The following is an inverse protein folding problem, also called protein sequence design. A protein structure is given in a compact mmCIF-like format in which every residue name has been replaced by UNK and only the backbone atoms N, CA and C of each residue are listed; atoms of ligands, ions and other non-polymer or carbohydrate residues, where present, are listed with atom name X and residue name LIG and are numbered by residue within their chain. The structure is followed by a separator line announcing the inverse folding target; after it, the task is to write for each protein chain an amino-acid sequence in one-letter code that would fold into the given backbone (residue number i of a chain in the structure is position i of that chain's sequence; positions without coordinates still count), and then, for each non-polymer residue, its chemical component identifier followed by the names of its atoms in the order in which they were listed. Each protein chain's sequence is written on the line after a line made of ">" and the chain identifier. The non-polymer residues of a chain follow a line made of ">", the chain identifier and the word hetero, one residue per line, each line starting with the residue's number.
data_IF_196010784871
#
_entry.id   IF_196010784871
#
_cell.length_a   1.000
_cell.length_b   1.000
_cell.length_c   1.000
_cell.angle_alpha   90.00
_cell.angle_beta   90.00
_cell.angle_gamma   90.00
#
_symmetry.space_group_name_H-M   'P 1'
#
loop_
_entity.id
_entity.type
_entity.pdbx_description
1 polymer ?
#
# COMPACT_ATOMS: atom_id res chain seq x y z
N UNK A 1 -19.87 -9.35 0.17
CA UNK A 1 -19.68 -7.94 -0.17
C UNK A 1 -18.69 -7.61 0.88
N UNK A 2 -17.46 -7.04 -0.07
CA UNK A 2 -16.27 -6.44 0.88
C UNK A 2 -16.63 -5.11 1.64
N UNK A 3 -16.18 -4.98 2.82
CA UNK A 3 -16.55 -3.56 3.57
C UNK A 3 -15.31 -2.81 3.96
N UNK A 4 -14.11 -3.12 3.35
CA UNK A 4 -12.77 -2.06 3.13
C UNK A 4 -11.40 -3.35 2.82
N UNK A 5 -10.41 -2.73 2.83
CA UNK A 5 -9.20 -3.24 1.96
C UNK A 5 -8.33 -3.19 3.19
N UNK A 6 -7.83 -4.11 2.97
CA UNK A 6 -6.52 -4.13 4.18
C UNK A 6 -5.00 -4.23 2.94
N UNK A 7 -4.26 -3.21 3.38
CA UNK A 7 -2.75 -3.36 2.20
C UNK A 7 -1.87 -4.24 3.25
N UNK A 8 -1.38 -5.06 3.00
CA UNK A 8 0.14 -5.60 3.52
C UNK A 8 1.26 -5.02 2.55
N UNK A 9 2.26 -4.30 3.46
CA UNK A 9 3.39 -3.63 2.61
C UNK A 9 4.66 -4.54 2.68
N UNK A 10 6.07 -4.32 2.27
CA UNK A 10 7.57 -4.27 2.11
C UNK A 10 8.00 -3.57 2.03
N UNK A 11 8.73 -2.86 2.32
CA UNK A 11 9.48 -1.77 1.29
C UNK A 11 11.07 -2.25 1.41
N UNK A 12 10.62 -2.55 -0.43
CA UNK A 12 11.95 -2.94 -1.10
C UNK A 12 12.44 -2.06 -1.69
N UNK A 13 13.19 -1.04 -1.44
CA UNK A 13 13.93 0.19 -1.63
C UNK A 13 15.06 0.18 -1.78
N UNK A 14 15.57 -1.07 -0.98
CA UNK A 14 17.02 -0.93 -1.20
C UNK A 14 17.35 -2.48 -1.87
N UNK A 15 16.63 -3.18 -2.08
CA UNK A 15 16.71 -3.89 -2.94
C UNK A 15 16.64 -3.48 -4.40
N UNK A 16 15.58 -2.58 -4.87
CA UNK A 16 15.70 -2.41 -6.02
C UNK A 16 16.99 -1.71 -5.96
N UNK A 17 17.46 -0.73 -5.34
CA UNK A 17 18.31 -0.57 -5.93
C UNK A 17 19.90 -1.26 -5.89
N UNK A 18 19.71 -2.12 -4.95
CA UNK A 18 21.06 -3.02 -5.25
C UNK A 18 20.71 -4.43 -5.93
N UNK A 19 19.29 -4.56 -6.69
CA UNK A 19 19.59 -5.44 -7.55
C UNK A 19 19.82 -6.59 -7.23
N UNK A 20 21.54 -6.67 -7.99
CA UNK A 20 21.55 -8.24 -7.95
C UNK A 20 21.93 -8.92 -6.69
N UNK A 21 22.43 -8.21 -5.86
CA UNK A 21 23.00 -8.51 -4.79
C UNK A 21 22.39 -9.50 -3.78
N UNK A 22 21.81 -10.46 -4.01
CA UNK A 22 20.54 -10.63 -3.71
C UNK A 22 20.69 -12.80 -3.07
N UNK A 23 21.65 -13.03 -2.49
CA UNK A 23 21.57 -14.32 -2.24
C UNK A 23 21.72 -14.37 -1.14
N UNK A 24 21.66 -14.71 0.13
CA UNK A 24 21.85 -14.83 1.28
C UNK A 24 20.70 -13.38 1.95
N UNK A 25 20.00 -13.01 1.51
CA UNK A 25 19.22 -12.19 1.94
C UNK A 25 17.82 -12.33 2.95
N UNK A 26 17.77 -13.59 2.57
CA UNK A 26 16.34 -13.81 2.69
C UNK A 26 16.40 -13.82 4.31
N UNK A 27 16.72 -13.77 4.89
CA UNK A 27 17.07 -13.97 6.19
C UNK A 27 16.13 -13.08 6.70
N UNK A 28 16.66 -11.71 6.08
CA UNK A 28 15.82 -10.70 6.72
C UNK A 28 14.57 -10.72 6.75
N UNK A 29 13.93 -11.60 6.06
CA UNK A 29 12.55 -11.24 6.14
C UNK A 29 11.74 -11.03 7.55
N UNK A 30 11.43 -10.12 7.37
CA UNK A 30 10.60 -9.48 9.02
C UNK A 30 9.30 -10.22 8.69
N UNK A 31 8.91 -10.55 10.29
CA UNK A 31 8.06 -10.71 10.30
C UNK A 31 6.76 -10.09 10.85
N UNK A 32 6.95 -9.01 11.11
CA UNK A 32 6.09 -7.74 10.96
C UNK A 32 5.71 -6.85 9.77
N UNK A 33 5.12 -7.01 8.82
CA UNK A 33 4.85 -6.04 8.23
C UNK A 33 4.32 -4.59 8.10
N UNK A 34 4.64 -4.12 7.03
CA UNK A 34 3.50 -2.62 7.05
C UNK A 34 2.14 -2.87 6.71
N UNK A 35 1.13 -2.15 7.69
CA UNK A 35 -0.27 -2.78 7.34
C UNK A 35 -1.19 -1.09 7.18
N UNK A 36 -2.27 -1.17 6.19
CA UNK A 36 -2.92 -0.06 6.17
C UNK A 36 -3.96 -0.23 6.05
N UNK A 37 -5.38 0.12 6.55
CA UNK A 37 -6.64 -0.15 5.74
C UNK A 37 -7.24 0.98 5.64
N UNK A 38 -8.33 0.72 4.30
CA UNK A 38 -8.87 1.81 3.57
C UNK A 38 -10.54 1.18 3.79
N UNK A 39 -11.31 2.24 3.52
CA UNK A 39 -12.61 2.24 3.21
C UNK A 39 -12.57 1.54 1.53
N UNK A 40 -13.84 1.16 1.21
CA UNK A 40 -13.80 1.00 -0.41
C UNK A 40 -13.34 2.06 -1.25
N UNK A 41 -13.81 3.49 -1.02
CA UNK A 41 -13.63 4.54 -1.62
C UNK A 41 -11.75 5.18 -1.62
N UNK A 42 -11.25 4.42 -0.74
CA UNK A 42 -9.54 4.80 -1.06
C UNK A 42 -9.14 5.51 0.62
N UNK A 43 -10.39 5.72 1.08
CA UNK A 43 -10.18 6.59 2.31
C UNK A 43 -9.78 5.82 3.50
N UNK A 44 -8.46 6.27 3.73
CA UNK A 44 -7.86 5.31 4.91
C UNK A 44 -8.32 5.42 6.25
N UNK A 45 -8.44 4.19 6.76
CA UNK A 45 -8.95 4.12 8.10
C UNK A 45 -7.72 4.21 9.30
N UNK A 46 -6.84 3.59 8.88
CA UNK A 46 -5.50 3.56 9.93
C UNK A 46 -4.58 3.09 9.42
N UNK A 47 -3.35 3.12 10.12
CA UNK A 47 -2.25 2.38 9.33
C UNK A 47 -0.99 1.99 10.56
N UNK A 48 -0.60 1.13 10.22
CA UNK A 48 0.43 0.74 11.54
C UNK A 48 1.33 1.39 11.44
N UNK A 49 2.69 1.72 12.72
CA UNK A 49 3.95 2.40 12.34
C UNK A 49 5.08 1.87 11.49
N UNK A 50 4.88 0.67 11.14
CA UNK A 50 5.75 0.28 10.01
C UNK A 50 5.62 1.07 8.82
N UNK A 51 4.29 1.00 8.46
CA UNK A 51 3.75 1.51 7.23
C UNK A 51 4.06 3.45 7.34
N UNK A 52 3.55 4.28 8.60
CA UNK A 52 4.18 5.19 8.79
C UNK A 52 5.41 5.38 8.51
N UNK A 53 6.23 5.15 9.21
CA UNK A 53 7.70 5.22 8.91
C UNK A 53 8.03 5.02 7.96
N UNK A 54 7.51 3.90 6.84
CA UNK A 54 8.02 3.83 5.62
C UNK A 54 7.61 4.64 4.46
N UNK A 55 6.27 5.51 4.68
CA UNK A 55 6.31 6.63 4.54
C UNK A 55 6.54 7.76 4.69
N UNK A 56 6.98 8.29 5.91
CA UNK A 56 7.38 9.04 6.66
C UNK A 56 6.41 10.21 7.39
N UNK A 57 5.10 9.67 7.65
CA UNK A 57 3.95 10.29 7.71
C UNK A 57 3.37 10.00 9.45
N UNK A 58 2.70 11.18 9.90
CA UNK A 58 2.33 10.40 11.07
C UNK A 58 0.81 10.57 10.94
N UNK A 59 0.41 9.34 12.10
CA UNK A 59 -0.91 8.65 11.81
C UNK A 59 -1.72 9.94 11.25
N UNK A 60 -1.67 10.92 11.97
CA UNK A 60 -2.83 12.03 12.40
C UNK A 60 -2.88 12.71 10.03
N UNK A 61 -1.43 12.48 9.83
CA UNK A 61 -1.09 13.36 8.71
C UNK A 61 -1.91 12.17 7.75
N UNK A 62 -2.61 10.99 7.78
CA UNK A 62 -2.59 9.95 6.63
C UNK A 62 -4.40 9.71 6.88
N UNK A 63 -4.80 9.61 8.58
CA UNK A 63 -5.82 9.19 8.81
C UNK A 63 -7.10 10.01 8.08
N UNK A 64 -8.44 9.43 6.97
CA UNK A 64 -9.28 10.07 6.83
C UNK A 64 -9.05 10.52 5.41
N UNK A 65 -7.63 10.90 5.56
CA UNK A 65 -7.03 11.61 3.40
C UNK A 65 -7.07 9.59 2.79
N UNK A 66 -6.83 10.18 1.34
CA UNK A 66 -7.43 9.31 0.53
C UNK A 66 -5.81 8.38 -0.15
N UNK A 67 -6.02 7.06 -0.64
CA UNK A 67 -4.68 6.55 -1.08
C UNK A 67 -4.54 7.46 -2.11
N UNK A 68 -4.75 8.54 -2.81
CA UNK A 68 -3.91 8.99 -3.83
C UNK A 68 -3.18 9.91 -3.43
N UNK A 69 -2.54 10.14 -2.02
CA UNK A 69 -1.74 10.83 -1.42
C UNK A 69 -0.19 10.17 -1.57
N UNK A 70 -0.56 9.00 -2.22
CA UNK A 70 0.88 8.22 -1.61
C UNK A 70 0.75 7.94 -3.55
N UNK A 71 0.67 8.03 -4.33
CA UNK A 71 0.67 8.01 -6.05
C UNK A 71 1.18 9.13 -6.44
N UNK A 72 1.62 9.33 -7.83
CA UNK A 72 1.85 10.63 -8.63
C UNK A 72 0.68 11.12 -8.73
N UNK A 73 0.36 12.73 -8.98
CA UNK A 73 -0.60 12.87 -9.43
C UNK A 73 -1.32 12.09 -10.62
N UNK A 74 -0.18 12.58 -11.81
CA UNK A 74 -0.30 11.69 -13.08
C UNK A 74 -1.31 9.78 -12.99
N UNK A 75 -0.64 9.61 -11.61
CA UNK A 75 -1.19 8.21 -11.84
C UNK A 75 -2.75 8.18 -11.25
N UNK A 76 -3.07 9.23 -9.88
CA UNK A 76 -4.16 9.17 -9.44
C UNK A 76 -5.10 9.83 -10.69
N UNK A 77 -4.73 9.84 -11.66
CA UNK A 77 -5.75 10.73 -12.63
C UNK A 77 -5.83 9.73 -13.67
N UNK A 78 -5.38 8.65 -13.71
CA UNK A 78 -5.29 7.66 -15.16
C UNK A 78 -6.48 6.68 -14.54
N UNK A 79 -6.76 6.40 -16.11
CA UNK A 79 -7.65 5.22 -15.91
C UNK A 79 -7.24 3.77 -15.21
N UNK A 80 -5.92 3.94 -15.29
CA UNK A 80 -5.83 2.36 -14.71
C UNK A 80 -6.20 2.53 -12.66
N UNK A 81 -5.92 3.75 -12.24
CA UNK A 81 -5.72 3.52 -10.86
C UNK A 81 -7.36 3.49 -10.78
N UNK A 82 -8.41 4.10 -11.59
CA UNK A 82 -9.60 3.89 -11.17
C UNK A 82 -9.87 2.53 -11.55
N UNK A 83 -9.36 1.77 -12.18
CA UNK A 83 -10.16 0.43 -12.21
C UNK A 83 -9.32 -0.04 -11.30
N UNK A 84 -8.07 -0.37 -10.60
CA UNK A 84 -7.59 -0.64 -9.84
C UNK A 84 -8.53 -0.81 -8.23
N UNK A 85 -8.93 0.45 -8.00
CA UNK A 85 -10.28 -0.01 -6.89
C UNK A 85 -11.24 -0.12 -7.19
N UNK A 86 -12.00 -0.12 -9.15
CA UNK A 86 -12.71 -0.39 -8.85
C UNK A 86 -12.51 -2.43 -8.69
N UNK A 87 -11.45 -2.60 -9.05
CA UNK A 87 -10.97 -4.12 -9.29
C UNK A 87 -11.22 -4.82 -7.61
N UNK A 88 -10.60 -3.78 -6.41
CA UNK A 88 -10.63 -3.83 -5.36
C UNK A 88 -12.24 -3.77 -5.15
N UNK A 89 -13.44 -2.87 -5.05
CA UNK A 89 -14.69 -2.94 -4.45
C UNK A 89 -14.93 -3.98 -5.47
N UNK A 90 -14.94 -4.66 -6.06
CA UNK A 90 -15.86 -5.74 -6.45
C UNK A 90 -15.20 -7.36 -6.33
N UNK A 91 -14.32 -7.17 -5.04
CA UNK A 91 -14.21 -7.91 -4.67
C UNK A 91 -12.37 -9.03 -4.98
N UNK A 92 -11.99 -8.21 -5.59
CA UNK A 92 -10.31 -9.39 -5.97
C UNK A 92 -9.36 -8.21 -5.37
N UNK A 93 -8.81 -9.53 -4.97
CA UNK A 93 -7.09 -8.37 -4.41
C UNK A 93 -6.47 -8.68 -5.30
N UNK A 94 -5.12 -7.75 -5.27
CA UNK A 94 -4.16 -7.45 -6.37
C UNK A 94 -2.97 -7.32 -5.27
N UNK A 95 -1.89 -8.02 -6.18
CA UNK A 95 -0.66 -8.20 -6.00
C UNK A 95 0.42 -7.84 -6.56
N UNK A 96 1.82 -7.21 -6.22
CA UNK A 96 2.66 -6.60 -6.79
C UNK A 96 3.82 -5.59 -6.25
N UNK A 97 4.59 -5.19 -6.90
CA UNK A 97 5.38 -4.01 -6.84
C UNK A 97 5.07 -2.85 -7.35
N UNK A 98 5.19 -1.74 -6.27
CA UNK A 98 4.41 -0.53 -6.56
C UNK A 98 5.34 0.89 -5.89
N UNK A 99 5.46 1.92 -7.11
CA UNK A 99 6.46 2.58 -6.32
C UNK A 99 5.15 4.06 -5.86
N UNK A 100 5.48 3.87 -4.74
CA UNK A 100 4.49 4.94 -4.04
C UNK A 100 5.47 6.49 -3.49
N UNK A 101 4.55 7.15 -2.84
CA UNK A 101 5.12 8.66 -2.86
C UNK A 101 5.02 8.71 -1.41
N UNK A 102 5.87 8.96 -0.77
CA UNK A 102 5.68 9.53 0.75
C UNK A 102 5.84 10.67 0.67
N UNK A 103 5.85 11.69 2.44
CA UNK A 103 6.17 12.56 2.82
C UNK A 103 7.14 13.30 1.95
N UNK A 104 6.58 14.48 1.30
CA UNK A 104 8.36 15.30 0.69
C UNK A 104 8.70 14.61 -0.77
N UNK A 105 7.71 13.61 -1.35
CA UNK A 105 8.33 13.53 -2.98
C UNK A 105 9.23 11.95 -1.88
N UNK A 106 9.62 11.65 -1.43
CA UNK A 106 10.04 10.37 -0.95
C UNK A 106 9.33 9.39 -1.84
N UNK A 107 10.26 8.87 -2.68
CA UNK A 107 10.07 7.84 -3.17
C UNK A 107 10.54 6.45 -2.51
N UNK A 108 9.12 5.29 -2.68
CA UNK A 108 9.31 3.94 -1.60
C UNK A 108 8.57 3.18 -2.63
N UNK A 109 9.45 2.44 -2.86
CA UNK A 109 9.40 0.75 -3.67
C UNK A 109 8.52 -0.01 -2.19
N UNK A 110 7.78 -0.90 -2.68
CA UNK A 110 7.17 -1.66 -1.99
C UNK A 110 6.31 -2.71 -2.69
N UNK A 111 6.58 -4.66 -1.78
CA UNK A 111 5.92 -5.24 -2.68
C UNK A 111 4.15 -5.19 -1.70
N UNK A 112 3.25 -5.61 -2.55
CA UNK A 112 2.39 -5.21 -1.34
C UNK A 112 0.73 -6.21 -1.92
N UNK A 113 0.62 -6.24 -1.12
CA UNK A 113 -1.12 -7.32 -1.43
C UNK A 113 -2.35 -6.08 -0.94
N UNK A 114 -3.12 -5.65 -1.42
CA UNK A 114 -4.36 -5.44 -1.26
C UNK A 114 -5.79 -6.03 -1.04
N UNK A 115 -6.10 -6.37 -0.31
CA UNK A 115 -7.15 -7.30 -0.18
C UNK A 115 -8.20 -6.82 0.49
N UNK A 116 -9.79 -7.13 -0.35
CA UNK A 116 -10.51 -6.65 0.59
C UNK A 116 -11.00 -7.73 1.83
N UNK A 117 -11.58 -6.94 2.33
CA UNK A 117 -12.25 -7.87 2.87
C UNK A 117 -13.75 -7.99 3.11
N UNK A 118 -14.67 -9.05 3.65
CA UNK A 118 -15.90 -9.34 3.53
C UNK A 118 -16.41 -9.15 4.64
N UNK A 119 -17.55 -8.75 5.08
CA UNK A 119 -18.38 -8.76 6.55
C UNK A 119 -18.70 -10.30 6.52
N UNK A 120 -19.02 -10.94 7.54
CA UNK A 120 -19.32 -12.16 8.13
C UNK A 120 -20.66 -12.98 6.79
N UNK A 121 -21.43 -11.90 6.18
CA UNK A 121 -22.37 -12.40 5.54
C UNK A 121 -21.94 -12.86 4.15
N UNK A 122 -20.87 -12.34 3.80
CA UNK A 122 -19.79 -12.65 2.43
C UNK A 122 -19.94 -11.69 1.69
#
# INVERSE_FOLDING_TARGET
>A
RPFKVVKYATDITAQQQRQADTEGQLEAISKVQAIIEFELDGTIIRANELFLNAVGYREDEVRGRHHSMFVSPEEARGSAYADFWHKLRSGRHDTGQYLRIGKNGRQVWIEASYNPIFDAEG
#
